data_IF_910655174573
#
_entry.id   IF_910655174573
#
_cell.length_a   1.000
_cell.length_b   1.000
_cell.length_c   1.000
_cell.angle_alpha   90.00
_cell.angle_beta   90.00
_cell.angle_gamma   90.00
#
_symmetry.space_group_name_H-M   'P 1'
#
loop_
_entity.id
_entity.type
_entity.pdbx_description
1 polymer ?
#
# COMPACT_ATOMS: atom_id res chain seq x y z
N UNK A 1 -3.65 23.71 12.47
CA UNK A 1 -5.16 22.91 13.64
C UNK A 1 -4.75 21.58 12.20
N UNK A 2 -4.71 20.41 13.72
CA UNK A 2 -4.60 18.90 13.10
C UNK A 2 -6.10 18.76 12.68
N UNK A 3 -6.36 18.12 11.08
CA UNK A 3 -7.53 18.43 10.22
C UNK A 3 -7.85 17.27 10.37
N UNK A 4 -7.76 15.89 11.15
CA UNK A 4 -8.58 14.78 11.98
C UNK A 4 -9.36 14.85 12.49
N UNK A 5 -8.41 15.72 13.92
CA UNK A 5 -8.85 16.04 14.69
C UNK A 5 -10.49 16.81 15.11
N UNK A 6 -10.23 18.09 13.64
CA UNK A 6 -11.37 18.60 14.08
C UNK A 6 -12.44 17.61 13.11
N UNK A 7 -12.40 16.78 13.05
CA UNK A 7 -12.95 15.79 12.52
C UNK A 7 -13.75 14.93 13.44
N UNK A 8 -13.43 14.93 15.03
CA UNK A 8 -13.46 14.05 16.02
C UNK A 8 -12.53 12.79 15.66
N UNK A 9 -11.83 12.95 14.80
CA UNK A 9 -10.68 11.25 14.21
C UNK A 9 -9.28 11.55 15.25
N UNK A 10 -9.19 10.28 16.38
CA UNK A 10 -7.69 10.38 16.60
C UNK A 10 -6.95 9.45 15.65
N UNK A 11 -6.02 10.50 14.74
CA UNK A 11 -5.04 9.63 14.32
C UNK A 11 -3.63 9.04 14.71
N UNK A 12 -3.87 7.75 14.64
CA UNK A 12 -2.29 7.08 14.69
C UNK A 12 -1.52 7.19 13.83
N UNK A 13 -0.13 7.50 13.37
CA UNK A 13 0.72 6.96 12.37
C UNK A 13 1.72 6.15 12.42
N UNK A 14 1.74 5.01 12.29
CA UNK A 14 2.84 4.50 11.85
C UNK A 14 3.72 4.66 10.31
N UNK A 15 5.26 5.08 11.17
CA UNK A 15 6.02 4.90 9.37
C UNK A 15 7.00 4.02 9.40
N UNK A 16 6.78 2.74 8.92
CA UNK A 16 7.80 1.93 8.95
C UNK A 16 8.71 1.88 7.19
N UNK A 17 8.77 3.05 6.50
CA UNK A 17 9.48 3.02 5.67
C UNK A 17 11.20 2.89 5.61
N UNK A 18 12.04 2.44 5.25
CA UNK A 18 13.11 2.14 5.02
C UNK A 18 13.85 2.47 3.57
N UNK A 19 14.49 3.40 3.12
CA UNK A 19 15.01 3.75 2.15
C UNK A 19 15.95 2.68 1.23
N UNK A 20 15.83 2.36 -0.31
CA UNK A 20 16.81 1.19 -0.89
C UNK A 20 16.57 0.03 -0.41
N UNK A 21 15.22 -0.33 0.06
CA UNK A 21 14.81 -1.81 0.83
C UNK A 21 13.36 -1.98 -0.17
N UNK A 22 13.77 -3.20 -0.76
CA UNK A 22 12.46 -3.83 -1.74
C UNK A 22 10.95 -4.45 -0.25
N UNK A 23 10.15 -4.57 -1.34
CA UNK A 23 9.07 -5.48 -0.70
C UNK A 23 9.08 -6.34 0.22
N UNK A 24 9.84 -7.18 0.00
CA UNK A 24 10.46 -8.29 0.29
C UNK A 24 11.90 -8.37 1.28
N UNK A 25 12.11 -8.61 2.41
CA UNK A 25 11.00 -9.50 3.53
C UNK A 25 10.51 -8.62 4.14
N UNK A 26 10.41 -7.36 4.32
CA UNK A 26 10.02 -5.99 5.66
C UNK A 26 8.68 -6.16 5.12
N UNK A 27 7.81 -6.60 3.40
CA UNK A 27 6.93 -6.71 3.35
C UNK A 27 5.89 -7.67 4.32
N UNK A 28 6.78 -9.27 4.71
CA UNK A 28 5.86 -10.08 5.08
C UNK A 28 6.14 -10.04 6.97
N UNK A 29 6.71 -8.83 7.50
CA UNK A 29 6.69 -8.91 9.23
C UNK A 29 5.96 -7.83 9.40
N UNK A 30 5.01 -7.67 8.66
CA UNK A 30 3.78 -6.34 9.22
C UNK A 30 3.61 -6.06 10.58
N UNK A 31 3.05 -7.46 11.08
CA UNK A 31 2.87 -7.27 12.91
C UNK A 31 3.78 -6.64 13.38
N UNK A 32 5.23 -6.46 12.83
CA UNK A 32 6.41 -5.65 14.02
C UNK A 32 6.62 -4.57 13.33
N UNK A 33 6.07 -4.31 11.82
CA UNK A 33 6.43 -2.58 11.89
C UNK A 33 5.00 -1.84 11.71
N UNK A 34 3.72 -2.96 11.06
CA UNK A 34 2.61 -1.89 11.49
C UNK A 34 1.49 -1.69 12.85
N UNK A 35 2.13 -3.09 12.98
CA UNK A 35 1.16 -3.57 13.93
C UNK A 35 -0.42 -4.55 13.46
N UNK A 36 -1.56 -4.99 14.00
CA UNK A 36 -1.87 -5.70 13.64
C UNK A 36 -3.75 -5.28 13.67
N UNK A 37 -3.72 -3.91 13.93
CA UNK A 37 -4.74 -3.26 14.01
C UNK A 37 -5.20 -1.69 13.49
N UNK A 38 -4.09 -1.69 12.15
CA UNK A 38 -4.35 -1.02 11.34
C UNK A 38 -5.78 -0.84 10.40
N UNK A 39 -6.49 0.27 10.38
CA UNK A 39 -7.63 0.41 9.91
C UNK A 39 -7.37 0.58 7.97
N UNK A 40 -5.86 1.31 7.93
CA UNK A 40 -5.45 1.36 6.66
C UNK A 40 -3.80 1.30 6.15
N UNK A 41 -3.41 0.80 5.63
CA UNK A 41 -2.55 -0.10 5.03
C UNK A 41 -2.22 1.51 3.58
N UNK A 42 -0.56 1.70 3.92
CA UNK A 42 0.09 2.29 2.61
C UNK A 42 1.07 1.39 2.12
N UNK A 43 1.23 0.72 0.77
CA UNK A 43 2.53 0.37 0.05
C UNK A 43 2.69 0.90 -0.87
N UNK A 44 4.56 1.60 -0.55
CA UNK A 44 4.98 2.32 -1.38
C UNK A 44 6.38 2.45 -1.42
N UNK A 45 7.01 0.91 -2.25
CA UNK A 45 8.39 0.52 -2.83
C UNK A 45 8.37 0.71 -4.35
N UNK A 46 7.20 1.27 -5.30
CA UNK A 46 7.48 1.58 -6.34
C UNK A 46 8.93 2.40 -6.92
N UNK A 47 9.56 3.10 -6.31
CA UNK A 47 11.10 3.57 -6.81
C UNK A 47 12.20 2.23 -6.36
N UNK A 48 11.84 1.50 -5.57
CA UNK A 48 12.88 0.44 -5.22
C UNK A 48 12.47 -1.16 -6.33
N UNK A 49 11.25 -0.99 -6.94
CA UNK A 49 10.82 -1.81 -7.71
C UNK A 49 10.05 -1.00 -9.08
N UNK A 50 10.94 -1.15 -10.09
CA UNK A 50 9.98 -0.74 -11.43
C UNK A 50 9.06 -1.26 -11.88
N UNK A 51 7.91 -1.92 -11.23
CA UNK A 51 6.95 -2.17 -11.36
C UNK A 51 6.43 -3.68 -12.58
N UNK A 52 7.39 -4.38 -12.67
CA UNK A 52 7.38 -5.48 -13.57
C UNK A 52 7.39 -6.69 -12.51
N UNK A 53 7.33 -6.36 -11.34
CA UNK A 53 6.98 -7.83 -10.71
C UNK A 53 6.00 -7.46 -9.97
N UNK A 54 4.61 -8.85 -9.52
CA UNK A 54 3.86 -8.18 -8.46
C UNK A 54 3.51 -9.38 -7.39
N UNK A 55 4.61 -9.77 -7.23
CA UNK A 55 4.60 -11.27 -6.48
C UNK A 55 4.86 -10.29 -5.05
N UNK A 56 5.89 -9.64 -4.62
CA UNK A 56 5.87 -8.55 -3.15
C UNK A 56 4.46 -8.10 -3.21
N UNK A 57 3.80 -6.98 -3.81
CA UNK A 57 2.65 -6.46 -3.66
C UNK A 57 1.16 -7.49 -2.99
N UNK A 58 1.61 -8.64 -4.27
CA UNK A 58 0.78 -9.50 -3.63
C UNK A 58 0.10 -10.46 -2.18
N UNK A 59 1.86 -10.38 -2.11
CA UNK A 59 1.91 -11.02 -0.52
C UNK A 59 1.84 -10.35 0.44
N UNK A 60 2.27 -9.13 0.21
CA UNK A 60 1.83 -7.88 0.91
C UNK A 60 0.40 -8.02 1.45
N UNK A 61 -0.45 -7.83 0.60
CA UNK A 61 -1.86 -7.48 0.09
C UNK A 61 -2.83 -8.37 1.07
N UNK A 62 -2.00 -10.07 0.67
CA UNK A 62 -2.25 -11.23 1.31
C UNK A 62 -2.41 -11.00 2.84
N UNK A 63 -1.02 -10.80 3.19
CA UNK A 63 -0.73 -10.80 4.97
C UNK A 63 -1.85 -9.38 5.76
N UNK A 64 -2.04 -7.94 4.71
CA UNK A 64 -2.93 -7.39 5.30
C UNK A 64 -4.23 -8.36 5.08
N UNK A 65 -4.74 -8.70 4.20
CA UNK A 65 -6.60 -8.84 4.22
C UNK A 65 -6.98 -10.06 5.49
N UNK A 66 -5.53 -10.64 6.20
CA UNK A 66 -5.73 -11.58 7.20
C UNK A 66 -5.48 -10.64 8.60
N UNK A 67 -5.60 -9.35 8.58
CA UNK A 67 -5.69 -8.50 9.87
C UNK A 67 -6.75 -8.04 10.25
N UNK A 68 -7.41 -8.54 11.42
CA UNK A 68 -8.54 -8.53 12.49
C UNK A 68 -9.38 -7.39 11.62
N UNK A 69 -9.01 -6.07 11.18
CA UNK A 69 -9.59 -4.76 10.60
C UNK A 69 -9.91 -4.75 9.06
N UNK A 70 -9.50 -5.91 8.43
CA UNK A 70 -9.26 -5.85 6.96
C UNK A 70 -8.84 -4.62 6.30
N UNK A 71 -7.43 -3.38 6.43
CA UNK A 71 -7.20 -2.40 6.04
C UNK A 71 -7.47 -1.97 4.85
N UNK A 72 -8.04 -0.62 4.45
CA UNK A 72 -8.08 -0.37 3.12
C UNK A 72 -6.75 -0.35 3.04
N UNK A 73 -6.63 -0.23 1.34
CA UNK A 73 -5.47 -0.27 0.96
C UNK A 73 -4.93 0.95 0.29
N UNK A 74 -3.95 1.33 0.31
CA UNK A 74 -3.36 2.97 -0.39
C UNK A 74 -2.02 2.44 -1.36
N UNK A 75 -1.79 2.38 -2.33
CA UNK A 75 -1.19 2.02 -3.29
C UNK A 75 -0.40 3.07 -3.70
N UNK A 76 1.07 4.01 -3.83
CA UNK A 76 1.95 4.73 -4.78
C UNK A 76 2.88 3.41 -5.57
N UNK A 77 2.30 3.80 -6.96
CA UNK A 77 3.02 3.26 -7.74
C UNK A 77 3.42 3.78 -9.01
N UNK A 78 4.14 3.27 -9.95
CA UNK A 78 4.68 3.93 -11.34
C UNK A 78 3.80 3.73 -12.33
N UNK A 79 3.33 4.67 -13.15
CA UNK A 79 2.95 4.40 -14.21
C UNK A 79 3.07 3.09 -15.07
N UNK A 80 3.93 2.93 -15.17
CA UNK A 80 4.76 1.21 -15.78
C UNK A 80 3.80 0.27 -15.10
N UNK A 81 3.96 -0.09 -13.65
CA UNK A 81 3.49 -0.88 -12.74
C UNK A 81 1.85 -1.58 -13.19
N UNK A 82 1.86 -2.26 -14.65
CA UNK A 82 0.07 -2.16 -14.81
C UNK A 82 -0.03 -3.37 -14.48
N UNK A 83 0.71 -4.83 -14.61
CA UNK A 83 0.34 -5.59 -13.91
C UNK A 83 0.16 -5.37 -11.94
N UNK A 84 0.75 -4.79 -11.72
CA UNK A 84 -0.17 -5.04 -10.12
C UNK A 84 -1.13 -4.25 -9.91
N UNK A 85 -1.41 -2.99 -10.65
CA UNK A 85 -3.03 -2.79 -11.23
C UNK A 85 -3.52 -3.52 -11.70
N UNK A 86 -3.66 -4.41 -12.40
CA UNK A 86 -4.60 -5.27 -13.03
C UNK A 86 -4.59 -6.33 -11.62
N UNK A 87 -3.54 -6.94 -10.73
CA UNK A 87 -3.27 -7.62 -9.54
C UNK A 87 -4.98 -6.91 -8.85
N UNK A 88 -4.48 -5.80 -8.17
CA UNK A 88 -5.40 -4.99 -7.45
C UNK A 88 -6.87 -5.41 -7.99
N UNK A 89 -6.94 -5.00 -9.31
CA UNK A 89 -7.87 -5.35 -9.80
C UNK A 89 -8.90 -6.47 -9.04
N UNK A 90 -8.08 -7.36 -9.91
CA UNK A 90 -8.77 -8.79 -9.53
C UNK A 90 -8.98 -8.89 -8.21
N UNK A 91 -8.33 -8.56 -7.27
CA UNK A 91 -8.87 -8.49 -6.34
C UNK A 91 -10.46 -7.97 -5.34
N UNK A 92 -10.36 -6.79 -6.12
CA UNK A 92 -11.32 -5.87 -5.99
C UNK A 92 -12.92 -6.39 -6.44
N UNK A 93 -12.61 -6.93 -7.54
CA UNK A 93 -13.46 -7.83 -8.37
C UNK A 93 -13.84 -9.10 -7.88
N UNK A 94 -13.23 -10.05 -7.09
CA UNK A 94 -13.35 -11.18 -6.33
C UNK A 94 -13.81 -11.04 -4.84
N UNK A 95 -13.95 -9.63 -4.61
CA UNK A 95 -14.91 -9.26 -3.38
C UNK A 95 -13.88 -9.58 -2.33
N UNK A 96 -12.48 -9.48 -3.03
CA UNK A 96 -11.80 -9.69 -1.49
C UNK A 96 -10.92 -8.53 -0.54
N UNK A 97 -10.88 -7.90 -1.38
CA UNK A 97 -10.31 -6.19 -1.43
C UNK A 97 -11.42 -5.07 -1.44
N UNK A 98 -11.48 -4.51 -0.59
CA UNK A 98 -12.54 -3.29 -0.65
C UNK A 98 -11.80 -1.68 -0.75
N UNK A 99 -12.85 -1.10 -1.93
CA UNK A 99 -12.44 0.29 -2.13
C UNK A 99 -10.79 0.57 -2.38
N UNK A 100 -10.10 0.27 -2.78
CA UNK A 100 -8.67 0.68 -2.80
C UNK A 100 -8.18 1.99 -3.74
N UNK A 101 -7.30 2.47 -2.76
CA UNK A 101 -6.83 4.11 -3.45
C UNK A 101 -5.40 3.37 -4.59
N UNK A 102 -5.22 3.53 -5.34
CA UNK A 102 -4.16 3.54 -6.21
C UNK A 102 -3.23 4.65 -6.65
N UNK A 103 -2.83 5.47 -6.54
CA UNK A 103 -1.75 6.97 -6.63
C UNK A 103 -0.80 6.37 -7.43
N UNK A 104 -0.72 6.81 -9.09
CA UNK A 104 0.50 6.27 -9.84
C UNK A 104 0.87 8.17 -9.52
N UNK A 105 2.15 7.48 -9.69
CA UNK A 105 3.30 9.05 -10.05
C UNK A 105 3.84 9.07 -11.73
N UNK A 106 3.77 10.01 -11.95
CA UNK A 106 4.17 10.41 -13.26
C UNK A 106 5.54 11.18 -13.49
N UNK A 107 6.69 10.56 -14.37
CA UNK A 107 8.00 10.88 -14.36
C UNK A 107 8.03 12.43 -14.17
N UNK A 108 8.85 12.74 -13.46
CA UNK A 108 9.20 13.96 -12.60
C UNK A 108 9.71 14.91 -13.54
N UNK A 109 10.40 14.54 -14.62
CA UNK A 109 10.84 15.06 -16.03
C UNK A 109 10.15 15.29 -16.89
N UNK A 110 8.43 15.12 -16.60
CA UNK A 110 7.55 15.89 -17.63
C UNK A 110 6.86 16.93 -17.31
N UNK A 111 7.77 18.23 -17.76
CA UNK A 111 6.88 19.30 -17.39
C UNK A 111 5.40 19.92 -17.32
N UNK A 112 4.98 20.76 -16.44
CA UNK A 112 3.58 20.49 -16.23
C UNK A 112 3.53 21.18 -17.18
#
# INVERSE_FOLDING_TARGET
>A
KDPMKMLGIDLDVRNAAIGGIPSFPYGWCLKNFLGSDADVVSWDYSMNESGGVSEGIEAYLRQTLTMPNAPMFIVKDTHLAKKRKELIRDYVLSGNLRDPVIIHTDPAAEPF
#
